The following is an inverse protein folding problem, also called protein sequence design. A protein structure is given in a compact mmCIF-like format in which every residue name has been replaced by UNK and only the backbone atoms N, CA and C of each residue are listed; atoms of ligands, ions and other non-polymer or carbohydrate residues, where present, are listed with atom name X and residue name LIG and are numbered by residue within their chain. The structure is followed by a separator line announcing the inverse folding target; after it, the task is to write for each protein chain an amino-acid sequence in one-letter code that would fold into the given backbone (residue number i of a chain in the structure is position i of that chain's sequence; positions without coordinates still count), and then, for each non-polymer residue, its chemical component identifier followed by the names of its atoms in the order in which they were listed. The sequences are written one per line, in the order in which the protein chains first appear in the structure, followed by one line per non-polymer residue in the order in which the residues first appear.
data_IF_473760760676
#
_entry.id   IF_473760760676
#
_cell.length_a   1.000
_cell.length_b   1.000
_cell.length_c   1.000
_cell.angle_alpha   90.00
_cell.angle_beta   90.00
_cell.angle_gamma   90.00
#
_symmetry.space_group_name_H-M   'P 1'
#
loop_
_entity.id
_entity.type
_entity.pdbx_description
1 polymer ?
#
# COMPACT_ATOMS: atom_id res chain seq x y z
N UNK A 1 21.95 -20.77 -33.32
CA UNK A 1 21.62 -22.39 -32.94
C UNK A 1 21.62 -22.97 -31.20
N UNK A 2 23.08 -22.86 -31.17
CA UNK A 2 23.80 -23.57 -30.09
C UNK A 2 23.10 -23.01 -28.66
N UNK A 3 23.50 -21.58 -28.82
CA UNK A 3 22.77 -20.96 -27.66
C UNK A 3 21.75 -21.26 -27.12
N UNK A 4 20.50 -21.42 -28.41
CA UNK A 4 19.01 -21.76 -28.17
C UNK A 4 18.53 -23.16 -27.56
N UNK A 5 19.30 -24.05 -28.09
CA UNK A 5 19.70 -25.65 -27.35
C UNK A 5 20.21 -25.86 -25.66
N UNK A 6 21.35 -24.72 -25.95
CA UNK A 6 22.31 -25.00 -24.55
C UNK A 6 21.31 -24.65 -23.29
N UNK A 7 20.61 -23.45 -23.46
CA UNK A 7 19.77 -22.83 -22.25
C UNK A 7 18.58 -22.83 -21.98
N UNK A 8 17.64 -23.95 -22.45
CA UNK A 8 16.59 -24.24 -22.12
C UNK A 8 15.88 -23.37 -21.85
N UNK A 9 15.84 -22.10 -21.68
CA UNK A 9 14.95 -21.34 -20.72
C UNK A 9 14.08 -20.24 -22.15
N UNK A 10 13.95 -21.02 -23.09
CA UNK A 10 12.78 -20.87 -24.06
C UNK A 10 11.61 -21.64 -24.75
N UNK A 11 11.00 -21.62 -25.40
CA UNK A 11 9.68 -22.39 -25.75
C UNK A 11 10.09 -23.51 -25.98
N UNK A 12 9.52 -24.30 -26.33
CA UNK A 12 9.93 -26.62 -26.26
C UNK A 12 9.94 -26.56 -27.80
N UNK A 13 8.84 -25.83 -28.10
CA UNK A 13 8.88 -25.63 -29.45
C UNK A 13 9.99 -25.42 -30.25
N UNK A 14 10.27 -24.02 -29.85
CA UNK A 14 11.21 -23.13 -30.31
C UNK A 14 12.86 -24.33 -30.14
N UNK A 15 13.29 -24.82 -28.81
CA UNK A 15 14.37 -25.72 -28.56
C UNK A 15 14.47 -26.91 -29.54
N UNK A 16 12.99 -27.68 -30.04
CA UNK A 16 13.23 -28.75 -30.72
C UNK A 16 13.23 -28.69 -32.32
N UNK A 17 12.55 -27.44 -32.63
CA UNK A 17 12.99 -27.06 -33.88
C UNK A 17 14.55 -26.69 -33.91
N UNK A 18 14.67 -26.08 -33.27
CA UNK A 18 16.56 -25.33 -33.64
C UNK A 18 17.54 -26.86 -33.19
N UNK A 19 17.10 -27.87 -32.48
CA UNK A 19 17.56 -29.26 -32.34
C UNK A 19 17.94 -29.98 -33.60
N UNK A 20 16.54 -29.95 -34.13
CA UNK A 20 16.35 -30.64 -35.54
C UNK A 20 17.22 -30.02 -36.20
N UNK A 21 17.00 -28.96 -36.79
CA UNK A 21 18.03 -28.04 -37.67
C UNK A 21 18.77 -28.45 -37.28
N UNK A 22 19.70 -28.35 -36.14
CA UNK A 22 21.18 -28.66 -35.62
C UNK A 22 22.18 -29.80 -36.06
N UNK A 23 20.67 -31.09 -35.83
CA UNK A 23 20.81 -32.29 -36.28
C UNK A 23 21.49 -32.36 -37.76
N UNK A 24 20.45 -31.70 -38.63
CA UNK A 24 20.35 -31.67 -39.91
C UNK A 24 21.80 -31.09 -41.07
N UNK A 25 22.34 -29.76 -40.15
CA UNK A 25 23.59 -28.97 -40.08
C UNK A 25 24.10 -29.86 -40.12
N UNK A 26 24.37 -31.54 -39.35
CA UNK A 26 25.33 -32.59 -38.68
C UNK A 26 25.67 -33.52 -40.11
N UNK A 27 24.38 -32.97 -40.86
CA UNK A 27 24.79 -34.68 -42.20
C UNK A 27 23.46 -35.40 -41.86
N UNK A 28 23.03 -35.48 -40.47
CA UNK A 28 21.75 -36.73 -40.42
C UNK A 28 20.56 -36.63 -41.64
N UNK A 29 20.20 -37.56 -41.29
CA UNK A 29 19.04 -37.95 -42.41
C UNK A 29 17.79 -37.98 -41.71
N UNK A 30 16.63 -36.55 -42.35
CA UNK A 30 15.50 -36.94 -41.79
C UNK A 30 15.10 -37.83 -40.89
N UNK A 31 14.85 -38.79 -41.17
CA UNK A 31 14.24 -40.26 -40.19
C UNK A 31 14.60 -40.48 -39.18
N UNK A 32 16.04 -40.70 -39.26
CA UNK A 32 17.18 -40.66 -38.10
C UNK A 32 17.17 -39.04 -37.41
N UNK A 33 16.81 -38.24 -38.03
CA UNK A 33 16.63 -36.96 -36.84
C UNK A 33 15.22 -37.16 -36.18
N UNK A 34 13.96 -37.83 -36.90
CA UNK A 34 12.91 -37.89 -36.31
C UNK A 34 12.68 -38.94 -34.93
N UNK A 35 13.81 -40.19 -35.33
CA UNK A 35 13.42 -41.00 -33.89
C UNK A 35 14.13 -39.99 -32.98
N UNK A 36 15.09 -39.14 -32.95
CA UNK A 36 16.00 -39.03 -31.84
C UNK A 36 15.46 -37.51 -31.41
N UNK A 37 14.82 -36.75 -32.12
CA UNK A 37 13.38 -36.01 -31.74
C UNK A 37 12.11 -36.28 -31.18
N UNK A 38 11.89 -37.48 -31.33
CA UNK A 38 10.68 -37.79 -31.15
C UNK A 38 9.39 -37.64 -31.93
N UNK A 39 9.63 -37.00 -33.69
CA UNK A 39 8.82 -37.05 -33.75
C UNK A 39 8.46 -37.19 -35.26
N UNK A 40 7.69 -37.05 -36.13
CA UNK A 40 7.47 -37.94 -37.72
C UNK A 40 8.31 -36.81 -38.98
N UNK A 41 9.45 -38.18 -39.51
CA UNK A 41 10.12 -37.66 -40.83
C UNK A 41 9.71 -36.19 -41.37
N UNK A 42 8.30 -36.44 -41.67
CA UNK A 42 7.51 -34.73 -42.52
C UNK A 42 7.49 -34.00 -41.53
N UNK A 43 7.75 -33.92 -40.06
CA UNK A 43 7.81 -32.54 -39.28
C UNK A 43 9.00 -32.13 -39.49
N UNK A 44 10.10 -32.91 -39.70
CA UNK A 44 11.38 -32.74 -39.69
C UNK A 44 11.37 -32.30 -41.10
N UNK A 45 11.15 -32.73 -42.09
CA UNK A 45 11.50 -32.18 -43.28
C UNK A 45 10.70 -30.75 -43.72
N UNK A 46 9.28 -30.55 -43.17
CA UNK A 46 8.98 -29.25 -43.09
C UNK A 46 9.67 -28.47 -42.36
N UNK A 47 10.02 -28.53 -40.89
CA UNK A 47 10.87 -27.69 -39.87
C UNK A 47 12.40 -27.22 -40.82
N UNK A 48 12.70 -28.36 -41.61
CA UNK A 48 13.60 -27.85 -42.58
C UNK A 48 13.62 -26.60 -44.06
N UNK A 49 12.32 -27.16 -44.52
CA UNK A 49 12.16 -26.25 -45.73
C UNK A 49 11.74 -25.11 -44.99
N UNK A 50 10.99 -24.61 -43.57
CA UNK A 50 10.42 -23.38 -43.23
C UNK A 50 11.73 -23.15 -42.71
N UNK A 51 12.96 -23.50 -42.35
CA UNK A 51 14.17 -23.01 -41.66
C UNK A 51 15.01 -21.94 -43.10
N UNK A 52 15.19 -23.02 -44.30
CA UNK A 52 15.51 -22.79 -45.65
C UNK A 52 15.01 -21.85 -46.40
N UNK A 53 13.62 -21.34 -45.81
CA UNK A 53 12.94 -19.95 -46.91
C UNK A 53 12.88 -19.02 -45.56
N UNK A 54 12.32 -19.38 -44.63
CA UNK A 54 12.27 -17.98 -43.76
C UNK A 54 13.22 -18.02 -42.18
N UNK A 55 14.75 -18.72 -42.43
CA UNK A 55 15.79 -18.15 -41.77
C UNK A 55 15.63 -18.98 -40.13
N UNK A 56 15.89 -17.91 -39.15
CA UNK A 56 15.70 -18.46 -37.65
C UNK A 56 14.62 -17.50 -37.46
N UNK A 57 13.72 -17.06 -38.36
CA UNK A 57 12.16 -16.59 -37.61
C UNK A 57 11.21 -17.89 -37.61
N UNK A 58 11.91 -18.99 -38.33
CA UNK A 58 10.85 -19.80 -38.74
C UNK A 58 10.82 -21.13 -37.18
N UNK A 59 11.76 -20.82 -36.72
CA UNK A 59 12.17 -21.30 -35.05
C UNK A 59 10.83 -21.22 -34.22
N UNK A 60 10.66 -20.02 -33.82
CA UNK A 60 9.62 -19.47 -33.49
C UNK A 60 8.20 -19.88 -33.66
N UNK A 61 7.07 -20.34 -32.92
CA UNK A 61 6.03 -20.53 -33.18
C UNK A 61 5.03 -19.58 -33.26
N UNK A 62 4.77 -19.54 -34.40
CA UNK A 62 3.61 -18.38 -35.01
C UNK A 62 2.51 -18.71 -34.22
N UNK A 63 2.24 -18.81 -33.17
CA UNK A 63 0.40 -18.37 -32.71
C UNK A 63 -0.38 -17.82 -33.29
N UNK A 64 -1.29 -18.27 -34.29
CA UNK A 64 -2.45 -17.72 -35.00
C UNK A 64 -3.26 -18.26 -34.63
N UNK A 65 -4.24 -17.94 -34.40
CA UNK A 65 -5.62 -19.22 -34.20
C UNK A 65 -5.90 -18.92 -32.33
N UNK A 66 -6.15 -18.13 -31.77
CA UNK A 66 -6.78 -18.04 -30.55
C UNK A 66 -8.23 -18.01 -30.73
N UNK A 67 -8.99 -18.24 -30.22
CA UNK A 67 -10.96 -18.24 -29.79
C UNK A 67 -10.86 -17.05 -30.12
N UNK A 68 -11.36 -16.35 -30.98
CA UNK A 68 -12.23 -15.32 -30.94
C UNK A 68 -12.55 -14.52 -29.68
N UNK A 69 -12.13 -13.07 -29.36
CA UNK A 69 -12.92 -12.82 -28.69
C UNK A 69 -14.05 -12.40 -28.17
N UNK A 70 -14.75 -13.17 -27.25
CA UNK A 70 -15.92 -13.61 -27.03
C UNK A 70 -17.19 -11.81 -26.79
N UNK A 71 -15.88 -10.80 -26.36
CA UNK A 71 -16.95 -9.60 -26.25
C UNK A 71 -16.00 -8.91 -27.23
N UNK A 72 -17.05 -8.03 -27.93
CA UNK A 72 -16.05 -6.83 -28.63
C UNK A 72 -15.67 -5.61 -27.80
N UNK A 73 -14.68 -5.00 -28.73
CA UNK A 73 -14.43 -3.95 -28.19
C UNK A 73 -15.61 -2.87 -27.21
N UNK A 74 -16.31 -2.02 -27.97
CA UNK A 74 -17.98 -1.52 -27.51
C UNK A 74 -17.93 -2.07 -26.78
N UNK A 75 -18.53 -3.45 -26.46
CA UNK A 75 -19.35 -4.45 -25.62
C UNK A 75 -17.85 -3.77 -23.91
N UNK A 76 -16.61 -4.23 -24.31
CA UNK A 76 -15.60 -4.40 -22.94
C UNK A 76 -16.02 -2.59 -22.51
N UNK A 77 -15.64 -1.40 -23.51
CA UNK A 77 -15.84 -0.11 -23.00
C UNK A 77 -17.07 -0.27 -21.96
N UNK A 78 -18.30 -0.67 -22.36
CA UNK A 78 -19.52 -0.16 -21.93
C UNK A 78 -19.47 -0.89 -20.69
N UNK A 79 -18.89 -2.24 -20.31
CA UNK A 79 -18.57 -2.84 -18.72
C UNK A 79 -17.58 -2.00 -18.20
N UNK A 80 -16.52 -1.37 -19.07
CA UNK A 80 -15.94 -0.72 -17.80
C UNK A 80 -16.51 0.64 -17.73
N UNK A 81 -17.08 1.44 -18.42
CA UNK A 81 -18.07 2.60 -17.91
C UNK A 81 -18.63 2.23 -16.55
N UNK A 82 -19.71 1.44 -16.89
CA UNK A 82 -20.87 1.19 -15.76
C UNK A 82 -19.86 0.48 -14.53
N UNK A 83 -18.66 -0.57 -15.06
CA UNK A 83 -17.75 -0.67 -13.18
C UNK A 83 -17.50 -0.11 -12.76
N UNK A 84 -17.18 1.37 -13.30
CA UNK A 84 -17.04 2.88 -12.31
C UNK A 84 -17.99 3.92 -12.41
N UNK A 85 -19.25 3.55 -13.12
CA UNK A 85 -20.41 4.42 -11.94
C UNK A 85 -20.89 2.94 -10.97
N UNK A 86 -21.65 4.35 -10.13
CA UNK A 86 -22.57 3.37 -9.01
C UNK A 86 -23.88 3.34 -9.26
N UNK A 87 -24.11 1.59 -9.05
CA UNK A 87 -25.74 0.92 -8.79
C UNK A 87 -26.63 2.05 -8.81
N UNK A 88 -26.40 2.84 -7.75
CA UNK A 88 -27.48 4.01 -7.88
C UNK A 88 -27.89 5.07 -8.87
N UNK A 89 -26.67 5.24 -9.64
CA UNK A 89 -26.96 5.52 -10.64
C UNK A 89 -27.97 5.05 -11.67
N UNK A 90 -28.00 3.66 -12.01
CA UNK A 90 -28.68 2.79 -12.65
C UNK A 90 -29.85 2.49 -12.12
N UNK A 91 -30.13 3.27 -10.78
CA UNK A 91 -31.63 3.22 -10.41
C UNK A 91 -31.69 2.07 -9.18
N UNK A 92 -30.61 1.12 -8.64
CA UNK A 92 -30.39 -0.03 -7.94
C UNK A 92 -30.23 0.76 -6.52
N UNK A 93 -30.74 -0.15 -5.84
CA UNK A 93 -30.71 -0.14 -4.22
C UNK A 93 -29.18 -0.47 -3.72
N UNK A 94 -28.39 0.02 -4.24
CA UNK A 94 -27.13 -0.70 -4.05
C UNK A 94 -25.98 0.76 -3.73
N UNK A 95 -25.06 0.35 -2.96
CA UNK A 95 -24.15 1.07 -2.63
C UNK A 95 -22.37 0.67 -3.22
N UNK A 96 -22.41 -0.65 -4.32
CA UNK A 96 -21.04 -1.06 -4.57
C UNK A 96 -21.49 -2.25 -5.29
N UNK A 97 -20.70 -2.31 -6.93
CA UNK A 97 -20.73 -3.39 -7.46
C UNK A 97 -20.23 -4.88 -6.95
N UNK A 98 -20.73 -5.67 -6.82
CA UNK A 98 -20.40 -6.97 -7.02
C UNK A 98 -19.83 -7.28 -8.55
N UNK A 99 -19.08 -8.37 -8.93
CA UNK A 99 -19.06 -9.07 -10.05
C UNK A 99 -20.27 -9.84 -10.67
N UNK A 100 -20.71 -10.46 -9.43
CA UNK A 100 -22.39 -11.09 -9.97
C UNK A 100 -23.35 -9.69 -9.91
N UNK A 101 -23.27 -8.36 -9.19
CA UNK A 101 -24.50 -8.08 -9.76
C UNK A 101 -24.56 -7.05 -10.81
N UNK A 102 -22.69 -6.88 -11.20
CA UNK A 102 -22.79 -6.20 -12.17
C UNK A 102 -22.66 -7.21 -13.73
N UNK A 103 -22.17 -8.54 -13.11
CA UNK A 103 -22.81 -9.50 -14.67
C UNK A 103 -24.09 -9.66 -14.81
N UNK A 104 -24.93 -9.71 -13.56
CA UNK A 104 -26.88 -9.74 -14.36
C UNK A 104 -27.06 -8.32 -14.78
N UNK A 105 -26.61 -7.56 -14.47
CA UNK A 105 -26.85 -5.69 -14.80
C UNK A 105 -26.50 -6.12 -16.23
N UNK A 106 -25.25 -6.34 -16.43
CA UNK A 106 -25.11 -6.09 -17.73
C UNK A 106 -25.91 -7.46 -19.31
N UNK A 107 -25.82 -8.48 -18.20
CA UNK A 107 -27.32 -8.92 -19.27
C UNK A 107 -28.34 -8.06 -19.31
N UNK A 108 -29.17 -8.23 -18.05
CA UNK A 108 -30.33 -7.05 -18.41
C UNK A 108 -30.50 -5.83 -19.10
N UNK A 109 -29.35 -4.99 -19.10
CA UNK A 109 -29.21 -4.07 -20.47
C UNK A 109 -28.73 -4.32 -21.40
N UNK A 110 -28.78 -5.64 -21.94
CA UNK A 110 -28.73 -5.90 -23.22
C UNK A 110 -27.23 -5.41 -23.25
N UNK A 111 -26.27 -5.19 -22.78
CA UNK A 111 -24.59 -5.25 -22.91
C UNK A 111 -23.89 -5.90 -23.42
N UNK A 112 -24.15 -7.66 -22.68
CA UNK A 112 -24.00 -8.97 -23.59
C UNK A 112 -24.93 -9.62 -23.47
N UNK A 113 -25.12 -11.00 -24.09
CA UNK A 113 -26.03 -11.69 -24.37
C UNK A 113 -25.95 -12.83 -22.86
N UNK A 114 -24.64 -12.98 -22.71
CA UNK A 114 -24.12 -13.62 -21.25
C UNK A 114 -22.94 -13.66 -20.88
N UNK A 115 -22.39 -13.81 -19.55
CA UNK A 115 -21.55 -13.29 -18.98
C UNK A 115 -20.38 -14.24 -17.95
N UNK A 116 -19.99 -15.09 -17.48
CA UNK A 116 -19.17 -15.50 -16.57
C UNK A 116 -18.63 -14.42 -15.62
N UNK A 117 -18.89 -14.61 -13.63
CA UNK A 117 -18.16 -13.73 -13.07
C UNK A 117 -16.64 -13.60 -13.66
N UNK A 118 -16.24 -14.49 -13.56
CA UNK A 118 -14.51 -14.98 -13.68
C UNK A 118 -13.76 -14.29 -15.17
N UNK A 119 -14.91 -14.37 -16.12
CA UNK A 119 -14.72 -13.42 -17.82
C UNK A 119 -14.91 -11.86 -17.47
N UNK A 120 -16.11 -11.86 -16.58
CA UNK A 120 -16.02 -9.96 -16.40
C UNK A 120 -14.30 -9.77 -15.72
N UNK A 121 -14.46 -10.31 -14.39
CA UNK A 121 -13.12 -10.04 -14.15
C UNK A 121 -11.76 -10.05 -14.42
N UNK A 122 -11.66 -11.14 -15.56
CA UNK A 122 -10.43 -10.46 -16.65
C UNK A 122 -10.74 -9.74 -16.88
N UNK A 123 -11.85 -9.24 -17.85
CA UNK A 123 -11.93 -8.14 -18.72
C UNK A 123 -11.59 -6.83 -17.98
N UNK A 124 -12.29 -7.17 -16.98
CA UNK A 124 -11.58 -5.53 -15.97
C UNK A 124 -10.25 -5.27 -15.51
N UNK A 125 -9.78 -6.71 -15.41
CA UNK A 125 -8.59 -6.01 -14.71
C UNK A 125 -7.65 -5.93 -16.20
N UNK A 126 -7.90 -6.49 -17.58
CA UNK A 126 -6.63 -6.31 -18.76
C UNK A 126 -7.23 -4.89 -18.82
N UNK A 127 -8.82 -4.37 -18.54
CA UNK A 127 -9.06 -2.72 -18.98
C UNK A 127 -8.47 -1.64 -17.67
N UNK A 128 -7.66 -2.37 -16.59
CA UNK A 128 -7.12 -1.48 -15.90
C UNK A 128 -8.19 -1.65 -14.41
N UNK A 129 -9.66 -1.62 -14.52
CA UNK A 129 -10.17 -1.68 -13.68
C UNK A 129 -10.00 -2.65 -12.26
N UNK A 130 -10.12 -2.58 -11.06
CA UNK A 130 -10.13 -3.50 -9.79
C UNK A 130 -10.24 -2.88 -9.11
N UNK A 131 -10.77 -4.10 -8.26
CA UNK A 131 -12.41 -3.33 -6.87
C UNK A 131 -11.21 -2.81 -5.81
N UNK A 132 -11.77 -1.33 -6.17
CA UNK A 132 -10.64 -0.53 -4.56
C UNK A 132 -11.66 0.08 -3.37
N UNK A 133 -11.26 0.47 -2.74
CA UNK A 133 -11.41 1.41 -0.88
C UNK A 133 -11.04 2.67 -1.90
N UNK A 134 -12.74 3.11 -2.06
CA UNK A 134 -12.68 4.66 -1.83
C UNK A 134 -12.47 5.04 -0.20
N UNK A 135 -11.69 6.35 -0.85
CA UNK A 135 -11.46 7.33 0.21
C UNK A 135 -12.53 8.43 0.45
N UNK A 136 -12.87 9.10 1.32
CA UNK A 136 -13.07 10.26 1.60
C UNK A 136 -12.23 11.19 1.63
N UNK A 137 -12.61 12.19 1.19
CA UNK A 137 -11.73 13.65 0.36
C UNK A 137 -12.12 14.81 1.33
N UNK A 138 -11.77 15.37 1.82
CA UNK A 138 -12.08 16.94 2.48
C UNK A 138 -11.55 17.84 2.13
N UNK A 139 -12.07 18.74 1.69
CA UNK A 139 -11.43 20.63 1.08
C UNK A 139 -11.58 21.16 2.14
N UNK A 140 -10.14 21.70 2.20
CA UNK A 140 -9.77 22.34 3.39
C UNK A 140 -10.25 23.97 3.09
N UNK A 141 -11.18 24.75 4.21
CA UNK A 141 -11.97 25.70 4.24
C UNK A 141 -10.84 26.62 5.03
N UNK A 142 -9.93 26.64 5.33
CA UNK A 142 -8.62 27.16 5.57
C UNK A 142 -8.36 28.67 5.14
N UNK A 143 -8.71 29.75 5.47
CA UNK A 143 -8.35 30.86 4.93
C UNK A 143 -6.68 31.06 4.54
N UNK A 144 -5.88 30.75 5.10
CA UNK A 144 -4.56 30.69 5.23
C UNK A 144 -3.65 29.68 4.64
N UNK A 145 -4.73 28.57 4.22
CA UNK A 145 -4.56 27.67 3.37
C UNK A 145 -3.22 27.46 2.34
N UNK A 146 -2.91 28.16 1.80
CA UNK A 146 -1.81 28.48 0.71
C UNK A 146 -0.70 28.39 2.04
N UNK A 147 -0.32 29.74 2.50
CA UNK A 147 0.75 30.14 3.43
C UNK A 147 0.77 28.43 4.12
N UNK A 148 0.10 28.32 5.14
CA UNK A 148 0.00 27.19 6.20
C UNK A 148 0.74 26.19 5.26
N UNK A 149 0.56 25.47 4.51
CA UNK A 149 0.48 24.77 3.25
C UNK A 149 1.80 25.11 2.38
N UNK A 150 2.45 26.45 2.39
CA UNK A 150 3.71 26.31 1.91
C UNK A 150 4.75 26.66 2.45
N UNK A 151 4.84 26.76 4.30
CA UNK A 151 5.29 26.56 5.05
C UNK A 151 6.14 25.31 5.62
N UNK A 152 4.90 24.49 5.84
CA UNK A 152 5.11 23.04 6.02
C UNK A 152 6.00 22.67 4.95
N UNK A 153 5.37 22.50 3.55
CA UNK A 153 6.27 21.88 2.44
C UNK A 153 7.71 22.77 2.78
N UNK A 154 7.98 23.77 2.89
CA UNK A 154 9.63 24.43 3.50
C UNK A 154 10.43 23.81 4.23
N UNK A 155 9.25 23.59 5.17
CA UNK A 155 10.20 22.67 6.40
C UNK A 155 10.10 21.35 5.76
N UNK A 156 9.88 20.80 5.12
CA UNK A 156 9.95 19.37 4.76
C UNK A 156 10.89 19.42 3.84
N UNK A 157 11.01 20.39 2.82
CA UNK A 157 12.53 20.49 1.96
C UNK A 157 13.72 20.35 2.80
N UNK A 158 13.90 21.75 3.80
CA UNK A 158 14.70 21.77 4.62
C UNK A 158 15.26 20.04 5.10
N UNK A 159 14.22 19.49 6.12
CA UNK A 159 14.33 18.02 6.56
C UNK A 159 15.11 16.61 5.46
N UNK A 160 14.54 17.11 4.08
CA UNK A 160 15.03 16.54 3.39
C UNK A 160 16.07 16.56 2.57
N UNK A 161 17.02 17.88 3.26
CA UNK A 161 18.26 17.87 2.33
C UNK A 161 18.02 18.95 0.73
N UNK A 162 17.12 19.34 1.32
CA UNK A 162 16.36 20.01 -0.89
C UNK A 162 17.14 21.11 -0.37
N UNK A 163 16.71 21.76 0.41
CA UNK A 163 16.99 23.38 0.85
C UNK A 163 17.95 23.58 1.73
N UNK A 164 19.36 24.62 1.81
CA UNK A 164 19.62 24.76 3.13
C UNK A 164 18.93 26.01 3.90
N UNK A 165 18.72 25.77 5.05
CA UNK A 165 18.49 26.67 6.08
C UNK A 165 18.89 27.71 5.85
N UNK A 166 17.66 28.94 5.75
CA UNK A 166 18.95 30.62 6.33
C UNK A 166 19.24 30.53 7.73
N UNK A 167 19.86 31.59 7.48
CA UNK A 167 20.17 31.76 9.05
C UNK A 167 19.08 32.67 10.02
N UNK A 168 18.72 31.68 10.71
CA UNK A 168 17.06 31.87 11.90
C UNK A 168 16.38 30.84 10.91
N UNK A 169 16.26 30.13 10.34
CA UNK A 169 15.41 28.95 9.98
C UNK A 169 15.48 28.04 10.84
N UNK A 170 14.42 26.72 11.06
CA UNK A 170 14.41 26.02 12.01
C UNK A 170 15.64 24.76 11.13
N UNK A 171 16.48 23.99 11.84
CA UNK A 171 17.33 23.37 11.34
C UNK A 171 17.54 21.96 11.44
N UNK A 172 16.07 21.65 12.45
CA UNK A 172 15.90 20.46 13.19
C UNK A 172 14.05 20.04 12.86
N UNK A 173 13.55 19.62 12.00
CA UNK A 173 12.16 19.39 12.17
C UNK A 173 11.60 18.07 12.72
N UNK A 174 10.13 18.29 13.21
CA UNK A 174 9.82 17.28 13.72
C UNK A 174 8.16 17.29 13.30
N UNK A 175 7.60 16.25 12.64
CA UNK A 175 6.39 16.13 12.15
C UNK A 175 5.77 15.01 13.45
N UNK A 176 4.95 15.94 13.78
CA UNK A 176 4.14 15.54 15.59
C UNK A 176 2.67 15.34 15.40
N UNK A 177 2.00 14.56 16.09
CA UNK A 177 0.87 14.06 16.49
C UNK A 177 -0.08 13.12 17.40
N UNK A 178 -0.93 12.76 18.24
CA UNK A 178 -1.57 12.09 18.80
C UNK A 178 -2.25 10.98 18.03
N UNK A 179 -1.86 9.52 18.45
CA UNK A 179 -2.46 8.64 17.83
C UNK A 179 -3.36 8.06 19.07
N UNK A 180 -4.35 7.55 18.93
CA UNK A 180 -5.75 6.93 19.11
C UNK A 180 -7.11 7.33 18.61
N UNK A 181 -8.02 7.00 19.61
CA UNK A 181 -8.09 6.37 21.30
C UNK A 181 -7.51 5.00 21.57
N UNK A 182 -6.52 4.74 21.84
CA UNK A 182 -5.79 3.70 22.56
C UNK A 182 -6.86 2.97 23.23
N UNK A 183 -7.58 2.05 23.14
CA UNK A 183 -8.39 0.97 24.31
C UNK A 183 -7.99 -0.30 23.83
N UNK A 184 -8.04 -0.91 24.93
CA UNK A 184 -7.92 -2.39 25.30
C UNK A 184 -8.99 -3.77 24.50
N UNK A 185 -9.48 -3.20 23.28
CA UNK A 185 -10.43 -3.70 22.45
C UNK A 185 -9.51 -4.98 21.62
N UNK A 186 -9.96 -6.04 21.47
CA UNK A 186 -9.61 -7.28 20.29
C UNK A 186 -9.66 -6.17 18.63
N UNK A 187 -8.09 -6.45 18.58
CA UNK A 187 -8.50 -6.10 17.49
C UNK A 187 -7.73 -7.31 16.35
N UNK A 188 -8.91 -7.50 15.22
CA UNK A 188 -9.07 -8.27 14.03
C UNK A 188 -7.72 -7.95 13.19
N UNK A 189 -6.46 -9.51 12.89
CA UNK A 189 -5.68 -9.13 12.40
C UNK A 189 -5.42 -10.61 11.92
N UNK A 190 -4.29 -11.05 10.96
CA UNK A 190 -3.43 -11.68 10.29
C UNK A 190 -2.68 -13.01 11.32
N UNK A 191 -2.80 -13.56 11.14
CA UNK A 191 -1.91 -15.05 11.50
C UNK A 191 -2.04 -15.89 10.88
N UNK A 192 -0.64 -16.87 10.80
CA UNK A 192 -0.36 -18.20 10.50
C UNK A 192 -1.60 -18.96 10.67
N UNK A 193 -2.69 -19.30 10.03
CA UNK A 193 -3.80 -20.43 10.55
C UNK A 193 -3.85 -21.94 9.53
N UNK A 194 -4.22 -23.22 9.58
CA UNK A 194 -4.30 -23.85 9.18
C UNK A 194 -5.44 -23.74 8.31
N UNK A 195 -5.40 -23.64 7.11
CA UNK A 195 -6.67 -23.77 6.26
C UNK A 195 -7.91 -24.25 6.33
N UNK A 196 -8.56 -23.88 7.07
CA UNK A 196 -9.87 -24.64 7.27
C UNK A 196 -10.59 -24.96 6.68
N UNK A 197 -10.80 -26.65 6.90
CA UNK A 197 -11.67 -27.50 6.67
C UNK A 197 -13.47 -27.17 6.11
N UNK A 198 -13.84 -27.61 5.70
CA UNK A 198 -15.26 -27.04 5.49
C UNK A 198 -15.66 -28.31 6.81
N UNK A 199 -16.80 -27.44 8.08
CA UNK A 199 -16.73 -27.66 9.12
C UNK A 199 -17.18 -29.33 9.58
N UNK A 200 -16.06 -29.20 11.10
CA UNK A 200 -16.44 -30.29 12.02
C UNK A 200 -15.44 -31.63 11.35
N UNK A 201 -14.08 -31.61 11.65
CA UNK A 201 -13.13 -32.51 11.61
C UNK A 201 -12.79 -32.78 13.62
N UNK A 202 -13.10 -33.35 14.08
CA UNK A 202 -13.86 -33.29 15.64
C UNK A 202 -12.20 -33.57 16.32
N UNK A 203 -11.38 -33.87 15.63
CA UNK A 203 -9.58 -34.21 16.34
C UNK A 203 -8.87 -33.36 15.84
N UNK A 204 -9.20 -31.62 14.98
CA UNK A 204 -8.83 -30.49 14.47
C UNK A 204 -9.22 -29.14 15.56
N UNK A 205 -7.61 -29.05 15.98
CA UNK A 205 -7.96 -27.30 17.01
C UNK A 205 -8.78 -26.40 16.04
N UNK A 206 -9.65 -25.38 16.59
CA UNK A 206 -10.19 -24.97 16.29
C UNK A 206 -9.99 -23.50 15.86
N UNK A 207 -9.98 -22.64 14.62
CA UNK A 207 -9.16 -21.48 14.27
C UNK A 207 -8.82 -20.50 15.13
N UNK A 208 -7.86 -20.01 15.89
CA UNK A 208 -7.44 -19.35 17.01
C UNK A 208 -8.74 -18.00 16.79
N UNK A 209 -9.70 -17.74 17.60
CA UNK A 209 -10.51 -16.72 17.54
C UNK A 209 -9.93 -15.89 18.65
N UNK A 210 -9.95 -14.12 18.42
CA UNK A 210 -10.18 -13.51 19.70
C UNK A 210 -11.18 -13.19 19.94
N UNK A 211 -11.09 -12.70 21.29
CA UNK A 211 -12.33 -12.21 22.39
C UNK A 211 -13.12 -11.55 21.21
N UNK A 212 -14.66 -11.27 21.50
CA UNK A 212 -15.27 -10.52 20.64
C UNK A 212 -16.09 -9.75 22.11
N UNK A 213 -15.72 -8.17 22.26
CA UNK A 213 -15.54 -7.56 23.16
C UNK A 213 -16.44 -6.36 22.51
N UNK A 214 -17.07 -6.12 22.98
CA UNK A 214 -17.94 -4.79 22.94
C UNK A 214 -17.97 -3.76 23.73
N UNK A 215 -17.88 -4.05 25.30
CA UNK A 215 -17.21 -3.24 26.24
C UNK A 215 -16.56 -2.33 26.43
N UNK A 216 -15.84 -1.40 27.18
CA UNK A 216 -14.88 -0.64 26.86
C UNK A 216 -14.44 -0.22 28.54
N UNK A 217 -14.35 -1.46 29.35
CA UNK A 217 -14.06 -0.86 30.91
C UNK A 217 -13.26 -0.43 31.57
N UNK A 218 -12.07 -0.36 30.30
CA UNK A 218 -10.70 0.31 31.00
C UNK A 218 -10.29 1.63 30.69
N UNK A 219 -11.06 2.30 29.68
CA UNK A 219 -11.16 3.86 29.68
C UNK A 219 -10.39 3.48 28.10
N UNK A 220 -9.34 4.80 27.98
CA UNK A 220 -8.66 4.89 26.64
C UNK A 220 -7.02 5.80 27.09
N UNK A 221 -6.48 5.28 25.99
CA UNK A 221 -4.80 6.11 26.03
C UNK A 221 -4.92 6.71 25.11
N UNK A 222 -3.83 7.84 25.18
CA UNK A 222 -3.40 8.19 23.60
C UNK A 222 -1.51 8.33 23.61
N UNK A 223 -1.30 8.28 22.63
CA UNK A 223 0.09 7.92 21.99
C UNK A 223 0.15 9.27 21.78
N UNK A 224 1.01 10.60 22.23
CA UNK A 224 1.96 11.38 21.53
C UNK A 224 2.99 10.94 20.85
N UNK A 225 3.31 10.97 19.74
CA UNK A 225 4.51 10.83 19.08
C UNK A 225 4.96 11.97 17.86
N UNK A 226 6.11 12.09 17.88
CA UNK A 226 6.46 12.98 17.19
C UNK A 226 8.10 12.01 16.26
N UNK A 227 8.06 12.39 14.82
CA UNK A 227 8.81 12.11 13.64
C UNK A 227 9.85 13.20 13.80
N UNK A 228 11.11 13.07 13.80
CA UNK A 228 12.67 13.51 13.31
C UNK A 228 12.56 13.54 12.18
N UNK A 229 12.14 14.18 11.54
CA UNK A 229 11.92 13.99 9.78
C UNK A 229 13.47 13.94 9.10
N UNK A 230 14.75 14.89 9.63
CA UNK A 230 16.02 14.93 9.25
C UNK A 230 16.89 13.15 9.93
N UNK A 231 16.61 13.02 11.21
CA UNK A 231 17.11 11.68 11.16
C UNK A 231 16.42 10.19 11.27
N UNK A 232 15.00 10.91 10.42
CA UNK A 232 14.00 9.21 10.62
C UNK A 232 14.02 8.44 11.88
N UNK A 233 13.70 9.19 12.92
CA UNK A 233 13.82 8.80 14.12
C UNK A 233 12.10 9.00 14.74
N UNK A 234 11.48 8.01 15.17
CA UNK A 234 10.11 8.16 15.54
C UNK A 234 10.56 8.45 17.42
N UNK A 235 9.78 8.76 18.17
CA UNK A 235 9.46 9.27 19.36
C UNK A 235 8.01 8.57 19.72
N UNK A 236 7.61 8.87 21.01
CA UNK A 236 6.24 8.53 21.73
C UNK A 236 6.01 7.94 23.10
N UNK A 237 5.55 8.76 23.65
CA UNK A 237 4.51 8.86 25.20
C UNK A 237 3.00 8.61 25.25
N UNK A 238 2.66 7.45 25.92
CA UNK A 238 1.44 7.27 26.46
C UNK A 238 0.82 7.86 27.60
N UNK A 239 -0.11 8.90 27.01
CA UNK A 239 -0.79 9.34 28.14
C UNK A 239 -2.39 9.10 28.53
N UNK A 240 -2.59 9.44 29.65
CA UNK A 240 -3.93 8.83 29.96
C UNK A 240 -5.16 9.96 29.41
N UNK A 241 -4.65 11.22 29.07
CA UNK A 241 -5.45 12.73 28.30
C UNK A 241 -4.79 13.16 27.16
N UNK A 242 -5.41 13.61 26.21
CA UNK A 242 -4.65 14.56 25.35
C UNK A 242 -4.93 16.04 25.61
N UNK A 243 -4.91 16.61 26.69
CA UNK A 243 -4.85 18.29 27.04
C UNK A 243 -3.70 18.98 26.81
N UNK A 244 -3.55 20.52 26.57
CA UNK A 244 -2.50 21.57 26.12
C UNK A 244 -0.91 20.76 27.35
N UNK A 245 -1.43 20.83 28.72
CA UNK A 245 -0.59 20.63 29.10
C UNK A 245 0.81 19.52 28.82
N UNK A 246 0.07 18.38 28.61
CA UNK A 246 0.51 16.97 28.07
C UNK A 246 1.27 17.04 27.01
N UNK A 247 0.36 18.05 25.71
CA UNK A 247 1.12 18.41 24.79
C UNK A 247 1.95 18.85 24.97
N UNK A 248 2.32 20.52 25.65
CA UNK A 248 3.52 20.99 26.46
C UNK A 248 4.69 19.95 27.26
N UNK A 249 4.30 19.41 27.54
CA UNK A 249 5.05 18.24 28.14
C UNK A 249 5.60 17.41 27.26
N UNK A 250 5.33 16.78 25.97
CA UNK A 250 6.01 16.34 25.27
C UNK A 250 6.94 17.72 24.13
N UNK A 251 6.40 18.44 23.98
CA UNK A 251 7.11 19.09 23.23
C UNK A 251 8.49 19.83 24.12
N UNK A 252 8.36 20.07 25.32
CA UNK A 252 9.59 20.28 26.01
C UNK A 252 10.37 19.00 26.56
N UNK A 253 9.79 17.97 25.84
CA UNK A 253 10.23 16.36 25.77
C UNK A 253 11.32 16.26 24.30
N UNK A 254 10.77 16.49 23.46
CA UNK A 254 11.61 16.71 22.16
C UNK A 254 12.31 18.04 21.90
N UNK A 255 12.41 19.33 22.46
CA UNK A 255 13.16 20.20 22.93
C UNK A 255 14.30 19.55 23.49
N UNK A 256 14.34 18.58 24.59
CA UNK A 256 15.46 18.22 25.53
C UNK A 256 16.12 17.37 24.76
N UNK A 257 15.84 16.96 23.42
CA UNK A 257 16.50 16.39 22.40
C UNK A 257 17.78 17.03 21.95
N UNK A 258 17.81 18.22 21.78
CA UNK A 258 18.61 18.82 20.97
C UNK A 258 19.08 20.42 21.72
N UNK A 259 20.44 20.90 21.64
CA UNK A 259 21.07 21.91 22.65
C UNK A 259 20.16 23.18 22.31
N UNK A 260 19.77 24.06 23.03
CA UNK A 260 19.02 24.78 23.26
C UNK A 260 19.28 26.52 22.01
N UNK A 261 20.38 26.10 21.79
CA UNK A 261 20.30 27.39 20.25
C UNK A 261 20.61 27.30 19.37
N UNK A 262 19.94 25.17 18.93
CA UNK A 262 19.61 24.78 17.56
C UNK A 262 17.72 25.43 17.48
N UNK A 263 17.82 25.53 16.56
CA UNK A 263 15.94 26.30 16.26
C UNK A 263 15.21 24.97 15.60
N UNK A 264 14.05 25.10 15.91
CA UNK A 264 13.29 23.62 15.58
C UNK A 264 12.11 24.23 15.05
N UNK A 265 11.47 23.20 14.05
CA UNK A 265 10.04 23.15 13.47
C UNK A 265 9.51 21.87 14.55
N UNK A 266 8.05 22.12 14.87
CA UNK A 266 7.25 20.78 15.25
C UNK A 266 6.39 21.34 14.15
N UNK A 267 5.72 20.22 13.44
CA UNK A 267 4.61 20.69 12.58
C UNK A 267 3.43 19.55 13.10
N UNK A 268 2.67 19.80 13.07
CA UNK A 268 1.42 19.31 13.91
C UNK A 268 -0.06 20.14 13.48
N UNK A 269 -1.12 19.13 13.51
CA UNK A 269 -2.31 19.75 13.35
C UNK A 269 -2.77 20.65 13.97
N UNK A 270 -3.93 21.15 13.86
CA UNK A 270 -4.48 22.80 14.18
C UNK A 270 -5.10 22.74 15.75
N UNK A 271 -5.06 21.43 16.45
CA UNK A 271 -6.18 20.80 17.45
C UNK A 271 -6.41 21.87 18.63
N UNK A 272 -7.29 22.56 19.07
CA UNK A 272 -7.01 23.45 20.30
C UNK A 272 -6.20 23.31 21.32
N UNK A 273 -6.01 22.03 21.90
CA UNK A 273 -4.94 22.25 22.74
C UNK A 273 -3.50 22.47 22.49
N UNK A 274 -3.11 22.43 20.74
CA UNK A 274 -2.04 22.63 20.16
C UNK A 274 -1.56 24.19 19.88
N UNK A 275 -2.79 24.85 20.17
CA UNK A 275 -3.10 26.50 19.56
C UNK A 275 -2.18 27.38 21.03
N UNK A 276 -1.96 28.19 20.77
CA UNK A 276 -1.65 29.55 21.15
C UNK A 276 -3.09 30.15 20.96
N UNK A 277 -4.20 30.90 22.25
CA UNK A 277 -5.72 31.26 21.81
C UNK A 277 -5.36 32.19 22.40
N UNK A 278 -6.69 33.52 22.47
CA UNK A 278 -6.48 34.77 23.28
C UNK A 278 -6.54 34.31 24.70
N UNK A 279 -7.01 33.17 25.36
CA UNK A 279 -7.40 32.89 26.25
C UNK A 279 -6.35 32.25 27.12
N UNK A 280 -4.96 31.89 26.12
CA UNK A 280 -4.32 30.34 26.66
C UNK A 280 -2.80 30.55 25.88
N UNK A 281 -1.88 31.78 26.01
CA UNK A 281 -0.53 32.19 25.26
C UNK A 281 0.36 31.02 25.52
N UNK A 282 -0.05 29.53 26.25
CA UNK A 282 0.83 29.12 27.27
C UNK A 282 1.96 27.91 26.21
N UNK A 283 1.42 27.51 24.89
CA UNK A 283 2.03 27.28 23.77
C UNK A 283 2.78 28.36 23.10
N UNK A 284 2.69 29.52 22.37
CA UNK A 284 3.41 30.70 21.76
C UNK A 284 4.80 31.30 22.77
N UNK A 285 4.24 31.13 23.49
CA UNK A 285 5.17 31.44 25.07
C UNK A 285 6.16 30.77 25.17
N UNK A 286 5.94 29.34 25.45
CA UNK A 286 7.35 28.52 25.43
C UNK A 286 7.59 28.12 24.53
N UNK A 287 7.02 28.18 22.72
CA UNK A 287 7.84 28.15 21.89
C UNK A 287 8.70 29.51 21.30
N UNK A 288 8.32 30.11 21.54
CA UNK A 288 9.06 31.96 21.82
C UNK A 288 10.48 31.65 22.39
N UNK A 289 10.07 30.89 24.02
CA UNK A 289 11.07 30.94 24.64
C UNK A 289 12.24 29.98 24.47
N UNK A 290 11.53 29.06 23.87
CA UNK A 290 12.45 27.65 23.99
C UNK A 290 13.30 27.57 22.15
N UNK A 291 13.46 28.37 21.36
CA UNK A 291 13.42 28.69 20.06
C UNK A 291 13.02 27.72 19.11
N UNK A 292 11.91 27.54 19.33
CA UNK A 292 11.03 26.51 18.50
C UNK A 292 9.92 27.21 17.33
N UNK A 293 9.82 26.58 16.42
CA UNK A 293 8.44 27.17 15.62
C UNK A 293 7.30 26.10 15.51
N UNK A 294 6.41 26.20 16.06
CA UNK A 294 4.90 25.48 15.92
C UNK A 294 4.58 25.68 14.51
N UNK A 295 4.30 24.70 13.74
CA UNK A 295 4.20 25.00 12.21
C UNK A 295 2.39 24.28 12.16
N UNK A 296 1.51 24.84 11.86
CA UNK A 296 0.11 24.09 11.79
C UNK A 296 -0.12 23.78 10.57
N UNK A 297 -0.26 22.36 10.34
CA UNK A 297 -0.78 22.18 9.15
C UNK A 297 -2.37 22.72 8.41
N UNK A 298 -2.39 23.15 7.93
CA UNK A 298 -4.25 23.66 6.99
C UNK A 298 -5.24 22.81 7.74
N UNK A 299 -6.48 23.13 8.36
CA UNK A 299 -7.61 22.69 8.62
C UNK A 299 -8.07 21.43 7.81
N UNK A 300 -8.53 20.30 8.48
CA UNK A 300 -8.66 19.32 7.11
C UNK A 300 -7.78 18.39 6.37
N UNK A 301 -6.22 18.80 6.67
CA UNK A 301 -4.59 18.16 5.65
C UNK A 301 -4.07 17.52 6.60
N UNK A 302 -4.91 16.58 7.09
CA UNK A 302 -3.91 15.33 7.95
C UNK A 302 -3.07 15.15 6.83
N UNK A 303 -3.29 14.89 6.17
CA UNK A 303 -2.48 14.17 4.78
C UNK A 303 -0.94 14.92 4.66
N UNK A 304 -0.90 15.70 5.12
CA UNK A 304 0.17 16.87 4.67
C UNK A 304 1.37 16.43 6.27
N UNK A 305 0.50 15.95 7.49
CA UNK A 305 1.63 15.94 8.49
C UNK A 305 2.04 14.09 7.98
N UNK A 306 3.49 14.36 7.99
CA UNK A 306 3.94 12.60 7.59
C UNK A 306 4.41 12.34 9.03
N UNK A 307 4.15 12.09 10.10
CA UNK A 307 3.83 10.93 11.08
C UNK A 307 2.45 10.24 10.94
N UNK A 308 1.56 10.52 10.36
CA UNK A 308 0.27 9.41 9.91
C UNK A 308 0.37 8.61 9.16
N UNK A 309 1.44 8.10 8.62
CA UNK A 309 1.90 7.36 7.86
C UNK A 309 2.52 6.18 8.49
N UNK A 310 3.06 6.63 9.44
CA UNK A 310 4.12 5.99 10.79
C UNK A 310 2.83 5.19 11.38
N UNK A 311 1.89 5.89 11.76
CA UNK A 311 0.45 5.57 12.36
C UNK A 311 -0.13 4.46 12.36
N UNK A 312 -0.21 4.34 10.48
CA UNK A 312 -0.44 3.62 9.85
C UNK A 312 0.40 2.02 10.02
N UNK A 313 1.51 2.43 9.88
CA UNK A 313 2.57 1.27 10.39
C UNK A 313 2.24 1.18 11.45
N UNK A 314 2.37 1.36 12.48
CA UNK A 314 2.20 0.56 14.07
C UNK A 314 1.04 0.19 14.11
N UNK A 315 -0.02 0.54 14.19
CA UNK A 315 -1.38 -0.06 14.15
C UNK A 315 -0.74 -1.52 13.19
N UNK A 316 -0.71 -1.66 11.87
CA UNK A 316 -0.39 -2.80 11.25
C UNK A 316 0.59 -4.19 11.61
N UNK A 317 1.81 -3.23 12.55
CA UNK A 317 2.50 -3.97 12.96
C UNK A 317 2.38 -4.66 14.77
N UNK A 318 1.88 -3.80 15.26
CA UNK A 318 1.76 -3.69 16.70
C UNK A 318 0.33 -3.81 17.59
N UNK A 319 -1.10 -3.48 16.73
CA UNK A 319 -1.85 -3.27 17.26
C UNK A 319 -2.97 -4.62 16.29
N UNK A 320 -2.92 -4.64 15.28
CA UNK A 320 -3.81 -5.60 14.09
C UNK A 320 -3.56 -7.21 15.05
N UNK A 321 -4.32 -8.04 15.34
CA UNK A 321 -4.57 -9.12 16.00
C UNK A 321 -3.92 -9.16 17.45
N UNK A 322 -4.13 -8.06 17.82
CA UNK A 322 -3.66 -8.74 19.66
C UNK A 322 -5.04 -7.95 20.45
N UNK A 323 -5.14 -8.89 21.36
CA UNK A 323 -6.36 -8.49 22.25
C UNK A 323 -5.39 -8.34 23.93
N UNK A 324 -4.84 -7.15 23.89
CA UNK A 324 -3.94 -6.77 25.56
C UNK A 324 -4.97 -6.73 26.79
N UNK A 325 -4.33 -7.31 27.45
CA UNK A 325 -5.43 -7.24 28.85
C UNK A 325 -5.27 -5.65 29.75
N UNK A 326 -3.96 -5.26 29.27
CA UNK A 326 -4.06 -4.18 30.20
C UNK A 326 -3.28 -3.08 28.92
N UNK A 327 -3.07 -1.56 30.11
CA UNK A 327 -2.99 -0.22 29.27
C UNK A 327 -1.26 -0.78 28.98
N UNK A 328 -1.20 -1.33 30.21
CA UNK A 328 0.72 -1.56 30.45
C UNK A 328 1.31 -2.42 29.12
N UNK A 329 0.29 -3.10 29.00
CA UNK A 329 0.41 -4.16 27.96
C UNK A 329 0.96 -3.70 26.88
N UNK A 330 -0.06 -2.87 26.34
CA UNK A 330 -0.34 -2.01 25.18
C UNK A 330 0.68 -1.28 25.03
N UNK A 331 0.78 -0.41 25.77
CA UNK A 331 2.06 0.85 25.43
C UNK A 331 3.57 0.25 25.99
N UNK A 332 4.02 -0.87 26.38
CA UNK A 332 5.12 -1.74 26.59
C UNK A 332 5.33 -2.35 24.50
N UNK A 333 4.68 -3.02 24.03
CA UNK A 333 4.38 -3.23 22.71
C UNK A 333 4.28 -2.22 21.83
N UNK A 334 3.84 -0.90 22.14
CA UNK A 334 4.08 0.49 21.34
C UNK A 334 5.47 0.73 21.39
N UNK A 335 6.53 0.70 22.58
CA UNK A 335 7.54 1.24 23.23
C UNK A 335 8.31 0.04 22.20
N UNK A 336 8.11 -0.57 22.05
CA UNK A 336 9.06 -2.31 21.48
C UNK A 336 9.09 -1.67 20.03
N UNK A 337 7.48 -1.89 19.71
CA UNK A 337 7.66 -1.39 18.20
C UNK A 337 8.83 0.02 17.83
N UNK A 338 8.47 0.86 18.40
CA UNK A 338 9.38 2.15 18.16
C UNK A 338 10.81 2.41 18.17
N UNK A 339 11.21 1.56 18.76
CA UNK A 339 12.73 0.77 18.80
C UNK A 339 12.54 0.04 17.60
N UNK A 340 11.93 -0.92 17.72
CA UNK A 340 12.24 -1.68 16.12
C UNK A 340 12.13 -0.92 15.04
N UNK A 341 11.39 -0.07 15.23
CA UNK A 341 11.31 0.70 13.59
C UNK A 341 12.56 1.65 13.78
N UNK A 342 12.96 2.21 14.42
CA UNK A 342 13.91 2.95 14.49
C UNK A 342 15.43 2.33 14.48
N UNK A 343 15.28 1.18 14.25
CA UNK A 343 16.81 -0.21 13.96
C UNK A 343 15.86 -0.21 12.49
N UNK A 344 15.03 -0.37 12.06
CA UNK A 344 14.23 -1.00 10.66
C UNK A 344 13.90 -0.07 9.63
N UNK A 345 14.39 1.32 9.53
CA UNK A 345 13.82 2.00 8.38
C UNK A 345 14.26 1.47 6.88
N UNK A 346 15.06 0.67 6.97
CA UNK A 346 15.29 0.22 5.05
C UNK A 346 14.19 -1.07 5.24
N UNK A 347 13.39 -1.16 6.15
CA UNK A 347 12.65 -2.46 5.96
C UNK A 347 11.77 -2.43 4.90
N UNK A 348 11.68 -3.41 4.08
CA UNK A 348 10.98 -3.38 2.95
C UNK A 348 9.25 -3.40 2.78
N UNK A 349 8.97 -4.24 4.16
CA UNK A 349 7.39 -3.90 4.17
C UNK A 349 6.84 -2.80 4.85
N UNK A 350 7.45 -2.16 5.74
CA UNK A 350 7.72 -0.87 6.89
C UNK A 350 7.56 0.03 5.51
N UNK A 351 8.48 0.05 4.65
CA UNK A 351 8.76 1.46 3.66
C UNK A 351 7.03 1.47 2.52
N UNK A 352 6.90 0.23 2.11
CA UNK A 352 5.95 -0.13 1.46
C UNK A 352 4.51 0.20 2.18
N UNK A 353 4.10 -0.02 3.48
CA UNK A 353 3.36 0.63 4.06
C UNK A 353 3.12 2.40 4.29
N UNK A 354 4.39 2.14 4.71
CA UNK A 354 4.58 4.15 4.87
C UNK A 354 4.56 4.57 3.15
N UNK A 355 4.38 4.38 2.09
CA UNK A 355 4.36 4.99 0.54
C UNK A 355 3.34 4.85 0.30
N UNK A 356 2.36 3.89 0.80
CA UNK A 356 0.96 3.68 0.10
C UNK A 356 0.59 4.63 1.20
N UNK A 357 0.79 4.95 2.34
CA UNK A 357 -0.05 5.93 3.21
C UNK A 357 0.11 7.54 2.94
N UNK A 358 1.11 7.71 2.23
CA UNK A 358 1.57 9.00 1.67
C UNK A 358 0.96 9.17 0.65
N UNK A 359 0.79 8.58 -0.21
CA UNK A 359 0.23 8.68 -1.52
C UNK A 359 -1.10 8.69 -1.56
N UNK A 360 -1.83 9.07 0.09
CA UNK A 360 -3.28 8.70 0.22
C UNK A 360 -3.88 9.67 0.65
#
# INVERSE_FOLDING_TARGET
MLRIVRRGTGSVVTWRRAQMILLSAQGMDPVRIAEVSFTSPDRVRDVIHNFNADGFDSLYPRYRGGRSPTFTLPQRREMKKIAKSRPVEHGLPFSTWSLAKLADFLVAEGVVDDISIEGLREILRAEGVSFQRIKTWKHSRDPDYAAKKARVEHLYAIADGEVIPEPGEPSVVFSMDEFGPLNLQPHPGRQWAERGGRHKDPDRDPRPRRRATYTRPHGVRHLFAALDLGRNVMYGHVKKRKKRAHFLEYCRYLRSLYPPHVRMAIVCDNYSPHLTTKTDASVGDWAAANNVEIAYTPTNSSWLNRIEAQFTALRYFTLDGTDHSSHTEQAGMIRRYIAWRNRNTNNPRLRRIVERANVA
#
